data_IF_384596791137
#
_entry.id   IF_384596791137
#
_cell.length_a   1.000
_cell.length_b   1.000
_cell.length_c   1.000
_cell.angle_alpha   90.00
_cell.angle_beta   90.00
_cell.angle_gamma   90.00
#
_symmetry.space_group_name_H-M   'P 1'
#
loop_
_entity.id
_entity.type
_entity.pdbx_description
1 polymer ?
#
# COMPACT_ATOMS: atom_id res chain seq x y z
N UNK A 1 2.04 10.32 -7.76
CA UNK A 1 0.91 9.04 -8.29
C UNK A 1 -0.25 9.60 -6.89
N UNK A 2 -1.54 9.24 -7.19
CA UNK A 2 -2.51 9.57 -6.53
C UNK A 2 -2.50 8.57 -5.17
N UNK A 3 -2.51 9.34 -4.20
CA UNK A 3 -2.94 8.61 -2.95
C UNK A 3 -3.94 7.96 -2.97
N UNK A 4 -4.81 7.00 -2.14
CA UNK A 4 -5.71 6.75 -1.93
C UNK A 4 -6.68 7.38 -1.62
N UNK A 5 -7.14 8.42 -0.98
CA UNK A 5 -8.22 9.25 -0.97
C UNK A 5 -8.48 9.94 -2.65
N UNK A 6 -7.19 10.71 -2.80
CA UNK A 6 -7.44 11.03 -4.43
C UNK A 6 -7.75 10.03 -5.17
N UNK A 7 -8.23 8.59 -5.17
CA UNK A 7 -8.77 7.78 -5.72
C UNK A 7 -9.97 7.37 -5.97
N UNK A 8 -10.72 7.81 -4.65
CA UNK A 8 -12.13 7.90 -4.11
C UNK A 8 -12.08 6.97 -2.88
N UNK A 9 -11.00 6.42 -1.96
CA UNK A 9 -11.13 5.60 -1.40
C UNK A 9 -11.32 6.52 -0.01
N UNK A 10 -12.24 6.24 0.87
CA UNK A 10 -12.62 6.97 2.40
C UNK A 10 -12.09 6.48 3.19
N UNK A 11 -12.01 6.98 4.25
CA UNK A 11 -11.34 6.15 5.40
C UNK A 11 -11.70 4.72 5.42
N UNK A 12 -13.30 4.22 5.43
CA UNK A 12 -13.27 2.39 4.96
C UNK A 12 -13.48 1.76 4.52
N UNK A 13 -12.73 2.19 3.04
CA UNK A 13 -12.38 1.74 1.94
C UNK A 13 -10.82 1.76 2.63
N UNK A 14 -10.07 2.81 3.34
CA UNK A 14 -8.65 2.08 3.66
C UNK A 14 -8.61 0.81 4.49
N UNK A 15 -9.52 1.04 5.53
CA UNK A 15 -9.28 0.43 6.55
C UNK A 15 -9.85 -0.97 5.94
N UNK A 16 -10.96 -1.50 5.20
CA UNK A 16 -11.47 -2.73 4.76
C UNK A 16 -10.34 -3.10 3.75
N UNK A 17 -9.24 -2.48 2.94
CA UNK A 17 -8.33 -2.91 2.36
C UNK A 17 -6.98 -3.37 3.53
N UNK A 18 -6.56 -2.85 4.52
CA UNK A 18 -6.09 -2.93 5.42
C UNK A 18 -6.20 -4.19 5.85
N UNK A 19 -7.81 -4.43 6.64
CA UNK A 19 -7.89 -5.78 6.52
C UNK A 19 -8.30 -7.21 5.86
N UNK A 20 -8.30 -6.78 4.78
CA UNK A 20 -7.67 -7.98 3.76
C UNK A 20 -6.68 -7.93 3.59
N UNK A 21 -5.70 -7.40 3.95
CA UNK A 21 -4.07 -7.79 3.61
C UNK A 21 -3.95 -8.83 4.52
N UNK A 22 -2.72 -9.65 3.72
CA UNK A 22 -2.24 -10.99 4.11
C UNK A 22 -1.14 -11.06 3.74
N UNK A 23 0.03 -12.47 3.89
CA UNK A 23 1.19 -12.40 3.42
C UNK A 23 1.54 -12.47 2.30
N UNK A 24 0.78 -13.06 1.90
CA UNK A 24 0.94 -13.40 0.14
C UNK A 24 0.96 -12.10 -0.65
N UNK A 25 0.24 -10.88 -0.46
CA UNK A 25 0.45 -9.83 -0.64
C UNK A 25 2.26 -8.84 -0.93
N UNK A 26 2.71 -9.92 0.39
CA UNK A 26 4.03 -8.75 0.84
C UNK A 26 4.41 -9.24 -0.67
N UNK A 27 5.35 -8.15 -1.48
CA UNK A 27 6.45 -7.76 -2.18
C UNK A 27 7.97 -7.62 -2.24
N UNK A 28 7.96 -6.44 -1.05
CA UNK A 28 9.81 -6.74 -0.64
C UNK A 28 9.87 -5.32 0.70
N UNK A 29 10.59 -5.40 1.46
CA UNK A 29 11.48 -4.89 1.97
C UNK A 29 12.23 -3.58 1.41
N UNK A 30 12.18 -2.61 1.70
CA UNK A 30 13.23 -1.77 1.32
C UNK A 30 14.01 -0.75 2.11
N UNK A 31 14.60 -0.22 1.77
CA UNK A 31 14.94 0.71 3.37
C UNK A 31 14.67 2.58 2.59
N UNK A 32 14.34 3.43 3.20
CA UNK A 32 14.15 4.63 2.72
C UNK A 32 14.87 5.56 2.02
N UNK A 33 15.12 6.44 0.95
CA UNK A 33 16.61 7.43 0.68
C UNK A 33 16.75 8.34 1.82
N UNK A 34 15.97 8.86 2.52
CA UNK A 34 16.55 9.89 3.67
C UNK A 34 17.09 9.27 4.15
N UNK A 35 16.60 7.97 5.06
CA UNK A 35 17.66 6.81 6.07
C UNK A 35 17.39 5.56 5.88
N UNK A 36 18.62 5.05 5.26
CA UNK A 36 19.16 3.61 5.27
C UNK A 36 18.87 2.36 6.05
N UNK A 37 18.39 2.87 7.66
CA UNK A 37 18.32 1.99 8.78
C UNK A 37 16.94 2.13 9.11
N UNK A 38 16.37 2.58 8.57
CA UNK A 38 14.69 2.93 8.35
C UNK A 38 14.51 1.79 7.50
N UNK A 39 13.41 0.88 7.81
CA UNK A 39 12.77 -0.69 6.97
C UNK A 39 11.69 -0.40 6.43
N UNK A 40 11.08 -0.17 4.94
CA UNK A 40 9.70 -0.48 4.83
C UNK A 40 9.22 -1.57 4.09
N UNK A 41 7.75 -2.22 4.88
CA UNK A 41 7.67 -3.35 4.11
C UNK A 41 6.54 -2.75 2.88
N UNK A 42 6.58 -3.24 1.83
CA UNK A 42 5.69 -2.84 0.39
C UNK A 42 4.96 -4.61 -0.03
N UNK A 43 3.81 -3.92 -0.01
CA UNK A 43 2.85 -4.75 -0.29
C UNK A 43 1.82 -4.53 -1.49
N UNK A 44 1.31 -5.29 -2.46
CA UNK A 44 0.80 -4.87 -3.63
C UNK A 44 -0.77 -5.19 -2.80
N UNK A 45 -1.44 -4.50 -2.79
CA UNK A 45 -3.44 -5.02 -2.44
C UNK A 45 -4.25 -4.83 -3.39
N UNK A 46 -4.91 -5.87 -3.87
CA UNK A 46 -5.83 -5.74 -5.06
C UNK A 46 -7.09 -5.41 -4.16
N UNK A 47 -7.86 -3.75 -4.92
CA UNK A 47 -8.91 -3.35 -4.27
C UNK A 47 -9.59 -2.88 -5.22
N UNK A 48 -10.66 -2.99 -5.36
CA UNK A 48 -11.96 -1.54 -6.19
C UNK A 48 -11.25 -2.02 -7.84
N UNK A 49 -11.17 -3.09 -8.32
CA UNK A 49 -10.18 -3.19 -9.43
C UNK A 49 -8.90 -2.19 -9.97
N UNK A 50 -8.61 -2.03 -8.43
CA UNK A 50 -6.99 -1.59 -8.89
C UNK A 50 -5.89 -2.62 -7.73
N UNK A 51 -4.65 -1.88 -8.56
CA UNK A 51 -3.65 -2.38 -7.47
C UNK A 51 -2.96 -1.15 -6.91
N UNK A 52 -3.09 -1.23 -5.54
CA UNK A 52 -2.71 -0.56 -4.33
C UNK A 52 -1.26 -0.77 -3.82
N UNK A 53 -0.34 0.07 -3.73
CA UNK A 53 0.87 0.10 -3.22
C UNK A 53 0.65 0.49 -1.94
N UNK A 54 0.87 -0.44 -0.77
CA UNK A 54 0.49 -0.10 0.72
C UNK A 54 2.20 -0.36 1.30
N UNK A 55 2.59 0.53 2.05
CA UNK A 55 4.00 0.99 2.52
C UNK A 55 3.77 1.27 3.86
N UNK A 56 4.36 -0.08 5.04
CA UNK A 56 4.27 -0.65 6.50
C UNK A 56 5.94 0.41 6.57
N UNK A 57 6.21 1.21 7.41
CA UNK A 57 7.16 1.24 8.75
C UNK A 57 6.96 1.06 9.96
N UNK A 58 7.72 -0.27 10.77
CA UNK A 58 7.25 -0.71 11.98
C UNK A 58 5.86 -0.47 12.28
N UNK A 59 5.62 -1.72 11.62
CA UNK A 59 3.54 -1.63 11.62
C UNK A 59 2.67 -0.57 11.56
N UNK A 60 3.23 0.59 11.55
CA UNK A 60 2.80 1.62 10.75
C UNK A 60 2.57 2.05 9.29
N UNK A 61 1.44 2.29 8.64
CA UNK A 61 0.98 2.58 7.34
C UNK A 61 1.78 3.56 6.81
N UNK A 62 2.98 4.23 6.00
CA UNK A 62 3.25 5.49 5.95
C UNK A 62 2.52 5.62 4.47
N UNK A 63 2.06 4.76 3.09
CA UNK A 63 2.04 5.31 2.70
C UNK A 63 0.86 4.26 1.87
N UNK A 64 -0.07 4.87 1.02
CA UNK A 64 -1.08 4.06 -0.11
C UNK A 64 -1.49 4.74 -1.11
N UNK A 65 -0.39 4.26 -2.00
CA UNK A 65 -0.74 4.87 -3.42
C UNK A 65 -1.37 3.86 -4.36
N UNK A 66 -1.61 4.16 -5.62
CA UNK A 66 -2.31 3.40 -6.42
C UNK A 66 -0.59 3.59 -7.88
N UNK A 67 -0.58 2.21 -7.84
CA UNK A 67 0.45 2.19 -8.82
C UNK A 67 0.24 1.98 -10.42
N UNK A 68 -0.51 1.27 -10.75
CA UNK A 68 -1.32 0.66 -11.97
C UNK A 68 -3.01 0.72 -12.01
N UNK A 69 -3.61 0.32 -13.09
CA UNK A 69 -4.49 -0.65 -13.65
C UNK A 69 -3.89 -1.83 -13.65
N UNK A 70 -4.27 -2.78 -13.70
CA UNK A 70 -4.44 -4.38 -13.96
C UNK A 70 -5.31 -4.34 -14.79
N UNK A 71 -5.64 -4.04 -15.97
CA UNK A 71 -6.13 -4.02 -17.01
C UNK A 71 -6.36 -5.67 -16.84
N UNK A 72 -7.44 -6.60 -17.31
CA UNK A 72 -7.34 -8.20 -16.62
C UNK A 72 -7.26 -8.51 -18.01
#
# INVERSE_FOLDING_TARGET
>A
MPDAVGLGFDRNGIADTIHRMNRRMFYKSMTTFADHRVWQDVYHVSAQGMVLYVKFQADVVTEFTLMSFKEK
#
